data_IF_538160790917
#
_entry.id   IF_538160790917
#
_cell.length_a   1.000
_cell.length_b   1.000
_cell.length_c   1.000
_cell.angle_alpha   90.00
_cell.angle_beta   90.00
_cell.angle_gamma   90.00
#
_symmetry.space_group_name_H-M   'P 1'
#
loop_
_entity.id
_entity.type
_entity.pdbx_description
1 polymer ?
#
# COMPACT_ATOMS: atom_id res chain seq x y z
N UNK A 1 3.17 18.24 -31.01
CA UNK A 1 3.23 16.89 -29.87
C UNK A 1 2.41 17.39 -28.75
N UNK A 2 0.80 16.92 -28.59
CA UNK A 2 0.04 16.91 -28.19
C UNK A 2 0.70 16.41 -26.71
N UNK A 3 0.67 17.79 -25.59
CA UNK A 3 0.65 17.16 -24.47
C UNK A 3 -0.01 15.89 -23.96
N UNK A 4 0.20 15.13 -23.96
CA UNK A 4 -0.37 13.54 -23.54
C UNK A 4 -0.96 14.53 -21.51
N UNK A 5 -2.25 14.27 -21.41
CA UNK A 5 -2.80 14.64 -20.21
C UNK A 5 -2.23 14.26 -19.23
N UNK A 6 -1.68 14.48 -18.02
CA UNK A 6 -1.15 13.88 -16.50
C UNK A 6 -2.48 12.75 -16.74
N UNK A 7 -1.81 11.36 -16.20
CA UNK A 7 -2.42 10.55 -15.89
C UNK A 7 -3.19 10.52 -13.81
N UNK A 8 -4.01 11.43 -14.31
CA UNK A 8 -4.54 12.10 -13.53
C UNK A 8 -5.46 10.70 -12.99
N UNK A 9 -5.78 10.33 -12.10
CA UNK A 9 -6.86 10.05 -10.66
C UNK A 9 -7.83 8.68 -11.62
N UNK A 10 -6.87 7.75 -11.96
CA UNK A 10 -7.98 6.46 -12.70
C UNK A 10 -8.40 5.82 -11.56
N UNK A 11 -7.71 5.77 -10.46
CA UNK A 11 -8.29 5.00 -9.20
C UNK A 11 -7.76 5.91 -8.01
N UNK A 12 -9.06 6.68 -7.47
CA UNK A 12 -9.25 7.31 -6.69
C UNK A 12 -9.53 6.50 -5.28
N UNK A 13 -9.19 6.38 -3.91
CA UNK A 13 -9.50 5.63 -3.60
C UNK A 13 -10.81 5.46 -3.37
N UNK A 14 -12.13 4.52 -1.87
CA UNK A 14 -13.09 3.94 -1.70
C UNK A 14 -13.85 5.43 -1.66
N UNK A 15 -13.61 6.37 -1.76
CA UNK A 15 -14.21 7.65 -2.02
C UNK A 15 -14.79 8.18 -0.51
N UNK A 16 -15.53 8.91 -0.29
CA UNK A 16 -15.70 9.85 0.91
C UNK A 16 -16.92 8.91 1.42
N UNK A 17 -17.09 8.79 3.17
CA UNK A 17 -18.01 8.76 3.78
C UNK A 17 -18.76 9.52 5.01
N UNK A 18 -20.03 8.98 5.57
CA UNK A 18 -20.02 10.18 6.42
C UNK A 18 -19.79 10.15 7.65
N UNK A 19 -20.05 10.47 8.41
CA UNK A 19 -19.34 10.50 10.48
C UNK A 19 -20.07 9.57 10.81
N UNK A 20 -19.12 8.57 11.05
CA UNK A 20 -19.63 7.34 12.13
C UNK A 20 -19.90 5.90 11.21
N UNK A 21 -19.53 5.98 9.80
CA UNK A 21 -19.28 4.96 8.90
C UNK A 21 -18.43 3.63 9.28
N UNK A 22 -19.39 2.48 9.65
CA UNK A 22 -18.98 1.21 10.19
C UNK A 22 -19.54 0.46 8.47
N UNK A 23 -17.97 -0.43 8.23
CA UNK A 23 -17.90 -0.64 6.59
C UNK A 23 -18.59 -2.26 7.43
N UNK A 24 -19.36 -3.19 6.35
CA UNK A 24 -19.80 -3.96 6.10
C UNK A 24 -18.74 -5.03 5.45
N UNK A 25 -19.23 -6.15 5.46
CA UNK A 25 -18.57 -7.61 4.51
C UNK A 25 -18.71 -7.25 3.34
N UNK A 26 -20.02 -6.34 2.61
CA UNK A 26 -20.13 -6.10 1.53
C UNK A 26 -19.16 -5.10 0.99
N UNK A 27 -19.15 -4.10 1.51
CA UNK A 27 -17.86 -3.13 1.38
C UNK A 27 -17.05 -3.76 1.63
N UNK A 28 -16.30 -4.69 1.80
CA UNK A 28 -15.30 -5.48 1.65
C UNK A 28 -15.09 -6.31 0.35
N UNK A 29 -16.24 -6.78 0.10
CA UNK A 29 -16.70 -7.40 -1.10
C UNK A 29 -15.92 -6.69 -2.61
N UNK A 30 -17.17 -5.32 -2.45
CA UNK A 30 -16.81 -3.99 -3.34
C UNK A 30 -15.40 -3.93 -3.40
N UNK A 31 -14.54 -3.53 -2.27
CA UNK A 31 -12.97 -3.39 -2.44
C UNK A 31 -12.40 -4.26 -2.98
N UNK A 32 -12.52 -5.53 -2.93
CA UNK A 32 -11.75 -6.99 -3.16
C UNK A 32 -12.05 -6.59 -4.93
N UNK A 33 -13.23 -6.53 -5.21
CA UNK A 33 -13.32 -6.15 -6.34
C UNK A 33 -12.76 -5.20 -7.03
N UNK A 34 -12.79 -3.71 -6.96
CA UNK A 34 -11.96 -3.03 -7.46
C UNK A 34 -10.82 -3.02 -7.16
N UNK A 35 -10.14 -3.91 -5.89
CA UNK A 35 -8.23 -4.10 -6.23
C UNK A 35 -8.14 -5.35 -7.30
N UNK A 36 -8.75 -6.01 -7.13
CA UNK A 36 -8.43 -7.22 -8.24
C UNK A 36 -8.33 -6.73 -9.64
N UNK A 37 -9.50 -5.58 -10.11
CA UNK A 37 -9.35 -4.77 -11.26
C UNK A 37 -8.18 -4.20 -11.52
N UNK A 38 -8.06 -3.16 -10.21
CA UNK A 38 -6.54 -2.94 -9.91
C UNK A 38 -5.43 -3.76 -11.06
N UNK A 39 -5.05 -5.01 -9.80
CA UNK A 39 -4.19 -6.07 -10.27
C UNK A 39 -4.03 -6.37 -11.78
N UNK A 40 -5.22 -6.42 -11.77
CA UNK A 40 -5.45 -6.92 -13.89
C UNK A 40 -5.33 -6.10 -14.71
N UNK A 41 -5.11 -4.84 -14.20
CA UNK A 41 -4.23 -3.55 -14.79
C UNK A 41 -3.07 -3.64 -15.04
N UNK A 42 -2.21 -2.98 -16.27
CA UNK A 42 -0.34 -3.25 -16.11
C UNK A 42 -0.09 -2.01 -14.71
N UNK A 43 -0.78 -1.37 -14.65
CA UNK A 43 -0.22 -0.56 -13.12
C UNK A 43 -0.44 -1.79 -11.74
N UNK A 44 -1.00 -3.12 -11.73
CA UNK A 44 -0.77 -3.67 -11.15
C UNK A 44 0.51 -4.33 -10.72
N UNK A 45 1.35 -4.40 -11.48
CA UNK A 45 2.68 -4.90 -11.48
C UNK A 45 3.60 -4.06 -10.29
N UNK A 46 3.35 -2.66 -10.40
CA UNK A 46 4.48 -2.26 -9.67
C UNK A 46 3.96 -2.51 -8.12
N UNK A 47 2.58 -2.71 -7.62
CA UNK A 47 1.97 -3.24 -6.24
C UNK A 47 3.10 -4.77 -6.25
N UNK A 48 3.08 -5.72 -7.74
CA UNK A 48 3.52 -7.00 -7.16
C UNK A 48 5.18 -7.45 -6.79
N UNK A 49 5.52 -6.14 -7.10
CA UNK A 49 6.84 -5.23 -6.93
C UNK A 49 7.12 -4.54 -5.46
N UNK A 50 6.29 -3.62 -5.08
CA UNK A 50 6.28 -3.30 -3.55
C UNK A 50 6.71 -3.49 -2.84
N UNK A 51 6.41 -5.11 -2.89
CA UNK A 51 6.83 -6.22 -1.46
C UNK A 51 5.85 -5.63 -0.30
N UNK A 52 6.07 -6.73 0.89
CA UNK A 52 5.66 -5.96 2.17
C UNK A 52 3.82 -6.30 2.46
N UNK A 53 3.02 -5.73 2.89
CA UNK A 53 1.79 -5.53 2.99
C UNK A 53 0.73 -5.44 1.34
N UNK A 54 2.00 -4.41 0.82
CA UNK A 54 1.05 -4.39 -0.94
C UNK A 54 1.32 -5.47 -1.65
N UNK A 55 2.41 -5.65 -1.57
CA UNK A 55 2.72 -7.36 -2.73
C UNK A 55 2.56 -8.24 -2.07
N UNK A 56 2.02 -8.26 -0.35
CA UNK A 56 1.22 -9.12 0.00
C UNK A 56 -0.20 -9.45 -0.09
N UNK A 57 -0.80 -8.20 -0.35
CA UNK A 57 -2.63 -8.01 -1.07
C UNK A 57 -2.49 -8.26 -2.39
N UNK A 58 -1.72 -8.05 -3.42
CA UNK A 58 -1.74 -8.20 -4.75
C UNK A 58 -1.39 -9.47 -5.39
N UNK A 59 -0.92 -10.54 -3.86
CA UNK A 59 -0.68 -12.28 -4.10
C UNK A 59 -0.72 -12.57 -5.14
N UNK A 60 -0.14 -13.44 -6.21
CA UNK A 60 -0.32 -13.73 -7.60
C UNK A 60 0.16 -15.31 -7.90
N UNK A 61 -0.53 -15.49 -8.63
CA UNK A 61 0.60 -16.61 -9.24
C UNK A 61 0.88 -16.15 -10.15
N UNK A 62 2.47 -16.11 -10.50
CA UNK A 62 3.09 -15.55 -10.93
C UNK A 62 3.35 -15.90 -12.56
N UNK A 63 2.66 -17.11 -12.72
CA UNK A 63 2.69 -17.44 -14.26
C UNK A 63 1.68 -16.03 -15.26
N UNK A 64 1.15 -15.07 -14.57
CA UNK A 64 0.10 -14.37 -15.03
C UNK A 64 0.47 -13.11 -15.53
N UNK A 65 2.13 -12.71 -15.13
CA UNK A 65 3.01 -11.70 -15.30
C UNK A 65 3.58 -11.35 -16.61
N UNK A 66 2.62 -10.40 -17.41
CA UNK A 66 3.61 -10.03 -18.67
C UNK A 66 4.67 -9.48 -17.92
N UNK A 67 5.89 -9.99 -18.71
CA UNK A 67 7.15 -9.62 -18.83
C UNK A 67 7.61 -8.37 -19.49
N UNK A 68 6.54 -8.55 -20.60
CA UNK A 68 7.08 -7.72 -21.71
C UNK A 68 6.44 -6.24 -21.34
N UNK A 69 6.18 -6.08 -20.25
CA UNK A 69 5.31 -4.29 -19.89
C UNK A 69 6.68 -3.40 -19.87
N UNK A 70 6.06 -2.06 -20.85
CA UNK A 70 7.04 -1.33 -20.59
C UNK A 70 6.91 0.19 -20.00
N UNK A 71 8.14 0.03 -19.13
CA UNK A 71 8.01 1.32 -17.69
C UNK A 71 7.65 2.53 -18.35
N UNK A 72 8.22 2.91 -19.72
CA UNK A 72 8.08 4.20 -20.49
C UNK A 72 6.51 4.40 -20.66
N UNK A 73 5.45 3.76 -20.35
CA UNK A 73 4.47 3.70 -20.64
C UNK A 73 3.38 4.00 -19.73
N UNK A 74 3.72 3.48 -18.83
CA UNK A 74 2.62 3.20 -17.58
C UNK A 74 3.64 3.53 -15.92
N UNK A 75 5.18 3.28 -16.03
CA UNK A 75 5.54 4.11 -14.83
C UNK A 75 5.12 5.47 -14.15
N UNK A 76 5.88 5.80 -13.49
CA UNK A 76 6.13 6.95 -12.60
C UNK A 76 7.31 7.47 -13.61
N UNK A 77 7.07 8.89 -13.94
CA UNK A 77 8.52 9.37 -14.60
C UNK A 77 8.94 10.40 -13.30
N UNK A 78 10.22 10.17 -12.81
CA UNK A 78 10.76 10.74 -12.18
C UNK A 78 11.72 11.75 -12.53
N UNK A 79 11.69 13.01 -12.15
CA UNK A 79 12.76 14.28 -12.41
C UNK A 79 13.26 15.17 -11.81
N UNK A 80 14.23 15.43 -11.49
CA UNK A 80 14.73 15.98 -10.49
C UNK A 80 14.28 18.17 -11.12
N UNK A 81 13.93 18.15 -12.25
CA UNK A 81 14.18 19.33 -13.08
C UNK A 81 15.57 20.03 -13.49
N UNK A 82 16.69 19.29 -13.14
CA UNK A 82 17.98 19.80 -12.98
C UNK A 82 18.31 19.68 -14.20
N UNK A 83 18.57 18.34 -14.31
CA UNK A 83 19.15 17.24 -15.42
C UNK A 83 18.58 17.02 -16.53
N UNK A 84 19.23 16.92 -17.86
CA UNK A 84 18.39 16.21 -18.98
C UNK A 84 17.77 15.24 -19.06
N UNK A 85 18.19 14.11 -18.51
CA UNK A 85 17.12 12.81 -18.06
C UNK A 85 16.44 12.49 -17.22
N UNK A 86 15.65 12.05 -17.66
CA UNK A 86 14.56 11.66 -16.63
C UNK A 86 14.88 10.18 -16.38
N UNK A 87 14.06 9.50 -15.14
CA UNK A 87 14.08 8.20 -14.71
C UNK A 87 12.64 7.88 -15.01
N UNK A 88 12.29 6.63 -15.37
CA UNK A 88 11.04 6.02 -15.00
C UNK A 88 10.88 4.55 -13.98
N UNK A 89 10.22 4.87 -12.95
CA UNK A 89 10.26 3.78 -12.16
C UNK A 89 8.93 3.24 -12.30
N UNK A 90 8.71 1.80 -11.38
CA UNK A 90 7.90 1.07 -11.54
C UNK A 90 6.97 1.30 -10.11
N UNK A 91 7.13 2.53 -9.79
CA UNK A 91 6.12 2.62 -8.36
C UNK A 91 4.71 2.97 -8.39
N UNK A 92 4.25 3.54 -6.88
CA UNK A 92 2.84 3.03 -6.90
C UNK A 92 2.46 4.95 -6.57
N UNK A 93 1.32 5.10 -7.09
CA UNK A 93 1.08 6.64 -6.19
C UNK A 93 0.57 6.48 -5.33
N UNK A 94 0.29 7.87 -4.78
CA UNK A 94 -0.54 7.62 -2.93
C UNK A 94 -1.98 7.22 -3.39
N UNK A 95 -2.26 7.25 -4.59
CA UNK A 95 -3.84 7.18 -4.55
C UNK A 95 -3.98 5.66 -4.88
N UNK A 96 -2.94 4.72 -5.84
CA UNK A 96 -2.91 3.87 -5.77
C UNK A 96 -2.90 2.83 -4.70
N UNK A 97 -2.54 3.21 -4.13
CA UNK A 97 -1.92 2.87 -2.72
C UNK A 97 -3.01 2.84 -1.44
N UNK A 98 -3.75 3.85 -1.55
CA UNK A 98 -5.19 4.40 -0.80
C UNK A 98 -6.19 3.15 -1.47
N UNK A 99 -6.24 3.19 -2.97
CA UNK A 99 -7.23 1.72 -2.79
C UNK A 99 -6.74 0.75 -2.69
N UNK A 100 -5.45 0.36 -2.95
CA UNK A 100 -4.60 -1.24 -2.31
C UNK A 100 -5.03 -1.14 -1.52
N UNK A 101 -4.68 -0.24 -0.05
CA UNK A 101 -4.56 -0.65 1.46
C UNK A 101 -6.28 -0.10 1.65
N UNK A 102 -7.02 -0.28 0.66
CA UNK A 102 -8.87 0.01 0.98
C UNK A 102 -9.53 0.84 1.84
N UNK A 103 -8.41 2.45 1.40
CA UNK A 103 -8.60 3.93 2.28
C UNK A 103 -10.22 4.41 1.94
N UNK A 104 -10.71 4.52 2.87
CA UNK A 104 -12.07 5.41 2.92
C UNK A 104 -11.72 7.13 3.49
N UNK A 105 -12.39 8.26 3.01
CA UNK A 105 -12.32 9.29 2.99
C UNK A 105 -13.60 9.25 4.48
N UNK A 106 -12.92 9.26 5.75
CA UNK A 106 -14.66 9.72 6.56
C UNK A 106 -14.50 10.91 6.91
N UNK A 107 -15.92 11.89 7.16
CA UNK A 107 -16.13 12.91 7.87
C UNK A 107 -15.87 13.14 9.28
N UNK A 108 -15.18 14.10 9.41
CA UNK A 108 -14.71 13.57 11.30
C UNK A 108 -15.78 15.32 12.06
N UNK A 109 -16.21 15.85 11.36
CA UNK A 109 -17.32 17.13 11.88
C UNK A 109 -18.15 17.58 10.66
N UNK A 110 -18.45 18.65 11.12
CA UNK A 110 -19.68 19.48 10.60
C UNK A 110 -19.37 21.16 10.66
N UNK A 111 -18.32 21.18 9.71
CA UNK A 111 -18.08 22.65 9.42
C UNK A 111 -18.42 22.94 7.67
N UNK A 112 -19.31 23.32 7.12
CA UNK A 112 -20.02 22.99 6.15
C UNK A 112 -19.14 24.32 4.58
N UNK A 113 -17.85 24.96 5.25
CA UNK A 113 -17.10 25.38 4.18
C UNK A 113 -16.03 24.32 3.75
N UNK A 114 -15.43 23.78 4.74
CA UNK A 114 -14.46 22.61 4.64
C UNK A 114 -14.47 21.19 5.60
N UNK A 115 -14.97 20.23 4.84
CA UNK A 115 -15.28 19.20 5.53
C UNK A 115 -14.17 18.76 6.57
N UNK A 116 -13.88 18.67 7.45
CA UNK A 116 -12.30 17.89 8.17
C UNK A 116 -12.55 16.76 8.06
N UNK A 117 -11.64 15.60 7.30
CA UNK A 117 -11.97 13.99 6.63
C UNK A 117 -10.73 13.31 7.64
N UNK A 118 -10.72 12.13 7.88
CA UNK A 118 -10.13 11.65 8.29
C UNK A 118 -9.78 9.92 7.57
N UNK A 119 -8.54 9.33 6.97
CA UNK A 119 -8.38 8.60 6.44
C UNK A 119 -8.51 7.44 7.44
N UNK A 120 -9.16 6.06 6.92
CA UNK A 120 -9.30 4.98 7.68
C UNK A 120 -9.33 4.01 6.63
N UNK A 121 -8.64 2.86 6.85
CA UNK A 121 -8.83 1.73 6.03
C UNK A 121 -8.56 0.16 6.34
N UNK A 122 -8.88 -0.58 5.47
CA UNK A 122 -8.96 -1.86 5.95
C UNK A 122 -7.39 -2.83 5.96
N UNK A 123 -6.42 -2.30 5.26
CA UNK A 123 -4.80 -2.51 5.55
C UNK A 123 -4.01 -1.41 6.35
N UNK A 124 -2.94 -1.66 6.90
CA UNK A 124 -2.08 -0.44 6.84
C UNK A 124 -1.19 0.01 5.87
N UNK A 125 -0.99 1.22 5.44
CA UNK A 125 -0.48 1.57 4.56
C UNK A 125 0.92 1.42 4.45
N UNK A 126 1.87 1.01 3.81
CA UNK A 126 3.05 0.51 3.13
C UNK A 126 4.12 1.45 4.39
N UNK A 127 3.64 2.49 4.84
CA UNK A 127 5.25 3.46 5.83
C UNK A 127 4.61 2.91 7.08
N UNK A 128 3.69 2.70 7.33
CA UNK A 128 2.91 2.26 8.65
C UNK A 128 3.42 0.82 8.84
N UNK A 129 3.71 -0.26 8.02
CA UNK A 129 4.05 -1.60 7.98
C UNK A 129 5.39 -1.46 7.74
N UNK A 130 6.21 -0.63 7.58
CA UNK A 130 7.36 -0.48 7.44
C UNK A 130 8.13 -0.17 8.98
N UNK A 131 7.27 0.32 9.69
CA UNK A 131 7.81 0.84 11.07
C UNK A 131 7.29 -0.08 11.81
N UNK A 132 6.35 -1.03 11.30
CA UNK A 132 6.11 -1.96 12.48
C UNK A 132 7.14 -2.74 13.13
N UNK A 133 7.54 -3.69 13.94
CA UNK A 133 8.15 -4.98 14.43
C UNK A 133 8.23 -6.24 13.43
N UNK A 134 6.76 -6.29 12.64
CA UNK A 134 6.65 -6.75 11.57
C UNK A 134 7.79 -6.83 10.35
N UNK A 135 8.28 -5.74 10.24
CA UNK A 135 8.92 -5.30 9.20
C UNK A 135 10.63 -6.10 9.28
N UNK A 136 10.87 -7.30 8.99
CA UNK A 136 12.23 -7.73 8.84
C UNK A 136 12.68 -7.91 7.36
N UNK A 137 12.41 -7.03 6.45
CA UNK A 137 12.81 -6.95 5.11
C UNK A 137 12.36 -8.21 4.34
N UNK A 138 11.54 -8.87 4.51
CA UNK A 138 10.44 -10.17 4.30
C UNK A 138 9.47 -10.08 4.47
N UNK A 139 8.59 -11.01 3.87
CA UNK A 139 7.29 -11.44 4.10
C UNK A 139 7.40 -12.79 5.47
N UNK A 140 7.50 -12.57 6.32
CA UNK A 140 7.58 -13.52 7.80
C UNK A 140 6.43 -14.51 8.34
N UNK A 141 6.57 -15.65 8.70
CA UNK A 141 5.40 -16.92 8.76
C UNK A 141 4.73 -15.68 9.89
N UNK A 142 5.42 -14.74 10.80
CA UNK A 142 4.56 -14.08 11.67
C UNK A 142 3.72 -13.29 11.03
N UNK A 143 3.93 -12.44 9.66
CA UNK A 143 3.19 -11.43 8.86
C UNK A 143 2.45 -12.37 8.30
N UNK A 144 2.33 -13.49 8.05
CA UNK A 144 1.01 -14.12 7.36
C UNK A 144 0.29 -14.42 8.36
N UNK A 145 0.32 -14.77 9.17
CA UNK A 145 -0.47 -15.39 10.82
C UNK A 145 -1.20 -14.34 10.96
N UNK A 146 -0.78 -12.46 11.06
CA UNK A 146 -1.32 -11.66 11.65
C UNK A 146 -2.08 -11.20 9.97
N UNK A 147 -1.85 -11.55 9.16
CA UNK A 147 -2.81 -11.57 7.62
C UNK A 147 -3.89 -11.93 7.92
N UNK A 148 -3.92 -13.42 8.12
CA UNK A 148 -5.00 -14.38 7.91
C UNK A 148 -5.32 -14.19 9.05
N UNK A 149 -5.25 -13.86 10.52
CA UNK A 149 -6.05 -13.56 11.46
C UNK A 149 -7.18 -12.14 11.29
N UNK A 150 -6.57 -11.30 10.78
CA UNK A 150 -7.13 -10.15 10.62
C UNK A 150 -8.27 -10.11 9.14
N UNK A 151 -7.79 -11.30 8.04
CA UNK A 151 -8.25 -11.70 7.04
C UNK A 151 -9.95 -12.21 7.18
N UNK A 152 -9.39 -13.12 8.54
CA UNK A 152 -10.68 -13.72 9.12
C UNK A 152 -11.91 -12.85 10.02
N UNK A 153 -11.16 -12.04 10.49
CA UNK A 153 -11.91 -11.00 11.10
C UNK A 153 -12.79 -10.07 10.10
N UNK A 154 -12.32 -9.76 9.13
CA UNK A 154 -12.97 -8.73 8.39
C UNK A 154 -14.23 -9.73 7.88
N UNK A 155 -13.91 -10.90 7.03
CA UNK A 155 -14.62 -11.45 6.26
C UNK A 155 -15.98 -12.19 7.93
N UNK A 156 -15.79 -11.76 8.62
CA UNK A 156 -16.73 -12.14 9.89
C UNK A 156 -17.80 -11.26 10.25
N UNK A 157 -17.18 -9.84 9.79
CA UNK A 157 -17.48 -8.57 9.74
C UNK A 157 -17.26 -8.00 11.49
N UNK A 158 -16.18 -8.38 11.91
CA UNK A 158 -15.84 -8.38 13.43
C UNK A 158 -15.07 -6.71 13.56
N UNK A 159 -13.91 -7.01 11.96
CA UNK A 159 -12.82 -6.12 12.28
C UNK A 159 -13.30 -4.45 11.52
N UNK A 160 -13.12 -3.75 12.81
CA UNK A 160 -12.94 -2.45 12.27
C UNK A 160 -11.50 -1.77 11.25
N UNK A 161 -12.47 -0.47 10.74
CA UNK A 161 -11.46 0.06 9.64
C UNK A 161 -10.54 0.55 11.30
N UNK A 162 -9.18 1.38 10.49
CA UNK A 162 -8.10 1.86 10.96
C UNK A 162 -7.47 3.19 10.67
N UNK A 163 -7.39 4.37 11.35
CA UNK A 163 -6.45 5.32 11.28
C UNK A 163 -5.06 4.66 10.98
N UNK A 164 -4.25 6.05 10.37
CA UNK A 164 -2.95 5.81 10.48
C UNK A 164 -1.88 5.46 11.49
N UNK A 165 -2.56 6.33 13.04
CA UNK A 165 -2.50 6.35 13.89
C UNK A 165 -2.85 5.10 15.05
N UNK A 166 -3.87 4.42 14.93
CA UNK A 166 -4.58 3.21 15.05
C UNK A 166 -3.78 1.96 14.90
N UNK A 167 -3.52 1.98 13.44
CA UNK A 167 -2.44 1.08 13.22
C UNK A 167 -1.21 0.70 13.58
N UNK A 168 -0.71 1.75 14.26
CA UNK A 168 0.66 2.00 14.60
C UNK A 168 0.48 1.44 15.49
N UNK A 169 -0.75 1.01 16.56
CA UNK A 169 -1.39 0.28 18.21
C UNK A 169 -1.30 -0.98 17.29
N UNK A 170 -2.09 -1.37 16.67
CA UNK A 170 -2.16 -2.72 16.41
C UNK A 170 -1.30 -3.49 15.52
N UNK A 171 -0.45 -2.89 14.80
CA UNK A 171 0.87 -3.47 14.14
C UNK A 171 2.03 -3.36 15.01
N UNK A 172 2.18 -2.99 16.01
CA UNK A 172 3.51 -2.62 17.11
C UNK A 172 4.59 -3.54 17.54
N UNK A 173 3.48 -4.90 16.64
CA UNK A 173 4.50 -6.27 17.31
C UNK A 173 6.14 -6.11 17.45
N UNK A 174 6.66 -7.05 17.87
CA UNK A 174 7.91 -7.24 18.20
C UNK A 174 9.19 -6.37 17.79
N UNK A 175 9.12 -5.21 18.65
CA UNK A 175 10.16 -3.61 18.11
C UNK A 175 11.92 -4.15 18.04
N UNK A 176 12.12 -5.14 19.00
CA UNK A 176 13.47 -5.81 19.11
C UNK A 176 14.11 -6.78 17.36
N UNK A 177 12.69 -7.11 16.92
CA UNK A 177 13.16 -7.76 15.75
C UNK A 177 13.35 -6.99 14.48
N UNK A 178 12.49 -5.81 14.30
CA UNK A 178 12.91 -4.70 13.30
C UNK A 178 14.67 -4.04 13.92
N UNK A 179 14.76 -3.53 15.12
CA UNK A 179 16.61 -3.64 15.72
C UNK A 179 17.51 -4.34 15.11
N UNK A 180 16.64 -5.69 15.14
CA UNK A 180 18.13 -7.13 14.50
C UNK A 180 17.78 -6.74 13.34
N UNK A 181 17.14 -6.51 12.30
CA UNK A 181 16.82 -6.12 11.08
C UNK A 181 17.85 -5.10 10.50
N UNK A 182 17.56 -4.10 10.93
CA UNK A 182 18.08 -2.70 11.07
C UNK A 182 19.76 -2.87 11.33
N UNK A 183 19.89 -3.59 12.10
CA UNK A 183 21.34 -4.39 12.81
C UNK A 183 22.11 -4.70 11.21
N UNK A 184 21.75 -6.10 10.75
CA UNK A 184 21.68 -6.74 10.15
C UNK A 184 21.88 -5.81 8.77
N UNK A 185 21.23 -4.82 8.28
CA UNK A 185 21.52 -4.69 7.02
C UNK A 185 22.70 -3.24 7.09
N UNK A 186 22.84 -3.22 8.42
CA UNK A 186 24.09 -2.05 8.54
C UNK A 186 25.13 -2.80 8.14
N UNK A 187 25.64 -4.29 8.78
CA UNK A 187 26.58 -5.01 8.61
C UNK A 187 26.50 -5.43 7.46
N UNK A 188 25.56 -5.98 6.75
CA UNK A 188 25.29 -6.51 4.94
C UNK A 188 26.57 -5.07 4.57
N UNK A 189 25.56 -3.56 4.47
CA UNK A 189 26.00 -2.94 3.62
C UNK A 189 27.91 -2.09 4.24
N UNK A 190 28.00 -2.73 4.83
CA UNK A 190 29.35 -2.47 5.72
C UNK A 190 30.17 -3.49 4.73
N UNK A 191 29.58 -4.53 5.05
CA UNK A 191 30.68 -5.98 4.25
C UNK A 191 30.73 -5.60 2.75
N UNK A 192 29.65 -5.03 2.57
CA UNK A 192 29.63 -4.94 0.87
C UNK A 192 30.59 -4.10 0.45
N UNK A 193 30.63 -2.77 1.20
CA UNK A 193 31.62 -1.75 1.25
C UNK A 193 33.23 -1.90 1.00
N UNK A 194 33.32 -3.19 2.11
CA UNK A 194 34.97 -3.52 2.10
C UNK A 194 35.20 -4.41 1.01
N UNK A 195 34.35 -5.29 -0.13
CA UNK A 195 34.82 -6.16 -1.01
C UNK A 195 34.43 -5.39 -2.41
N UNK A 196 34.11 -4.09 -2.58
CA UNK A 196 33.86 -3.15 -4.44
C UNK A 196 34.53 -1.84 -3.64
#
# INVERSE_FOLDING_TARGET
MKPQLPLADRFTGLGYRCMGYKPTPIDYGVYEMLRQRFFSSPRGRAARFAGGVVGRLAKLDLASLDLNHDVFTTGIRLWDGQSAAAYWADALTDQEIDLICGVYEVATGANDDDPQTTKVSWWPKPHVFLHSGMNTGWWSPDCERWYQKRLTAIKAGTAALHTQTEWKGVIRFFQKSRQVAVANESLAAQFLNSIL
#
